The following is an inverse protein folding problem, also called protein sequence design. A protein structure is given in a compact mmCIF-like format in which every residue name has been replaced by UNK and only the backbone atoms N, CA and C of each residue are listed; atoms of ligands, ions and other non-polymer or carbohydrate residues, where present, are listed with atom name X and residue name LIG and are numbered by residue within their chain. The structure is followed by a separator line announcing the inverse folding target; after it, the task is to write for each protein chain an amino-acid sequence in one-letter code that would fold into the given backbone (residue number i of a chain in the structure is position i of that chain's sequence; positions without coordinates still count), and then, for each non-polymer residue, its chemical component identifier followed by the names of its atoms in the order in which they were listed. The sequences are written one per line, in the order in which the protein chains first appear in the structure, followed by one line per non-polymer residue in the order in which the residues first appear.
data_IF_201764612428
#
_entry.id   IF_201764612428
#
_cell.length_a   1.000
_cell.length_b   1.000
_cell.length_c   1.000
_cell.angle_alpha   90.00
_cell.angle_beta   90.00
_cell.angle_gamma   90.00
#
_symmetry.space_group_name_H-M   'P 1'
#
loop_
_entity.id
_entity.type
_entity.pdbx_description
1 polymer ?
#
# COMPACT_ATOMS: atom_id res chain seq x y z
N UNK A 1 23.18 10.65 -26.80
CA UNK A 1 23.74 10.92 -25.38
C UNK A 1 23.03 9.83 -24.86
N UNK A 2 23.19 8.78 -23.91
CA UNK A 2 22.20 7.49 -23.42
C UNK A 2 22.75 8.06 -22.05
N UNK A 3 21.59 8.37 -21.45
CA UNK A 3 21.61 8.44 -19.60
C UNK A 3 21.08 7.58 -19.05
N UNK A 4 21.07 6.88 -17.93
CA UNK A 4 21.30 5.63 -17.05
C UNK A 4 20.82 4.44 -17.50
N UNK A 5 22.10 4.17 -17.03
CA UNK A 5 22.58 3.52 -15.82
C UNK A 5 21.28 2.21 -15.30
N UNK A 6 21.58 0.97 -15.89
CA UNK A 6 20.78 -0.09 -15.20
C UNK A 6 20.85 -0.30 -14.12
N UNK A 7 21.34 0.18 -13.27
CA UNK A 7 21.27 -0.10 -11.57
C UNK A 7 19.92 -0.95 -10.98
N UNK A 8 20.48 -2.06 -10.80
CA UNK A 8 18.98 -2.80 -9.96
C UNK A 8 18.41 -1.70 -9.22
N UNK A 9 17.00 -1.57 -9.24
CA UNK A 9 16.11 -0.51 -8.72
C UNK A 9 15.97 -1.34 -7.35
N UNK A 10 16.60 -0.55 -6.02
CA UNK A 10 16.68 -0.95 -4.63
C UNK A 10 15.51 -1.51 -4.15
N UNK A 11 14.54 -0.90 -4.95
CA UNK A 11 13.36 -0.86 -4.28
C UNK A 11 12.24 -2.06 -5.11
N UNK A 12 12.81 -3.05 -5.95
CA UNK A 12 12.52 -4.04 -6.74
C UNK A 12 12.91 -5.54 -5.54
N UNK A 13 13.09 -5.46 -4.20
CA UNK A 13 13.37 -6.61 -3.17
C UNK A 13 12.03 -7.42 -2.90
N UNK A 14 11.80 -8.60 -2.82
CA UNK A 14 10.80 -9.28 -2.94
C UNK A 14 10.49 -9.33 -1.09
N UNK A 15 9.16 -8.79 -1.27
CA UNK A 15 8.64 -8.76 0.41
C UNK A 15 8.66 -10.26 0.74
N UNK A 16 8.57 -10.39 2.02
CA UNK A 16 8.55 -11.62 2.65
C UNK A 16 6.74 -12.08 3.61
N UNK A 17 6.79 -12.98 2.94
CA UNK A 17 5.58 -13.89 3.33
C UNK A 17 5.30 -14.13 5.01
N UNK A 18 4.28 -13.02 5.28
CA UNK A 18 4.01 -13.09 6.70
C UNK A 18 3.58 -14.63 7.01
N UNK A 19 3.50 -15.49 7.83
CA UNK A 19 3.83 -16.73 8.21
C UNK A 19 2.41 -16.92 9.27
N UNK A 20 2.60 -16.04 10.34
CA UNK A 20 0.85 -15.95 10.76
C UNK A 20 0.85 -14.06 10.84
N UNK A 21 -0.20 -14.34 11.87
CA UNK A 21 -1.28 -13.60 12.17
C UNK A 21 -1.37 -13.35 13.40
N UNK A 22 0.13 -12.58 14.08
CA UNK A 22 0.58 -12.35 15.62
C UNK A 22 -0.25 -10.88 15.97
N UNK A 23 0.32 -10.63 16.82
CA UNK A 23 -0.24 -8.90 17.80
C UNK A 23 0.97 -8.30 17.03
N UNK A 24 1.61 -8.76 16.69
CA UNK A 24 2.68 -7.73 15.63
C UNK A 24 2.25 -7.14 14.41
N UNK A 25 2.24 -8.48 13.62
CA UNK A 25 1.62 -8.37 12.60
C UNK A 25 0.12 -6.98 12.34
N UNK A 26 -1.14 -7.29 13.70
CA UNK A 26 -2.31 -6.74 13.92
C UNK A 26 -1.85 -4.95 14.21
N UNK A 27 -0.65 -4.92 14.79
CA UNK A 27 -0.04 -3.63 15.53
C UNK A 27 0.62 -2.84 14.30
N UNK A 28 1.32 -3.46 13.65
CA UNK A 28 1.41 -3.31 12.12
C UNK A 28 0.87 -2.56 10.94
N UNK A 29 -0.72 -3.52 10.85
CA UNK A 29 -1.31 -2.97 10.29
C UNK A 29 -2.55 -1.94 10.48
N UNK A 30 -2.31 -1.63 11.78
CA UNK A 30 -3.33 -0.88 12.68
C UNK A 30 -2.31 0.51 12.06
N UNK A 31 -1.01 0.84 12.31
CA UNK A 31 -0.14 1.62 11.95
C UNK A 31 -0.20 1.90 10.69
N UNK A 32 -0.26 1.22 9.73
CA UNK A 32 -0.37 1.56 8.55
C UNK A 32 -1.90 1.95 7.73
N UNK A 33 -2.59 1.75 8.43
CA UNK A 33 -3.96 2.45 8.53
C UNK A 33 -4.25 3.64 8.63
N UNK A 34 -3.19 3.87 9.88
CA UNK A 34 -3.24 5.69 10.88
C UNK A 34 -2.80 6.25 9.45
N UNK A 35 -1.51 5.68 9.25
CA UNK A 35 -0.73 6.23 8.00
C UNK A 35 -1.71 6.66 6.78
N UNK A 36 -1.85 5.68 6.43
CA UNK A 36 -3.28 5.65 4.95
C UNK A 36 -3.98 6.73 5.28
N UNK A 37 -4.82 7.09 6.26
CA UNK A 37 -6.12 7.89 6.75
C UNK A 37 -5.16 9.25 6.64
N UNK A 38 -3.98 9.38 7.32
CA UNK A 38 -3.31 10.85 7.55
C UNK A 38 -2.46 11.31 6.48
N UNK A 39 -2.67 10.24 5.11
CA UNK A 39 -2.23 11.07 3.44
C UNK A 39 -3.60 10.94 2.93
N UNK A 40 -4.70 10.51 3.41
CA UNK A 40 -5.84 10.67 2.79
C UNK A 40 -5.79 9.78 1.42
N UNK A 41 -4.95 8.55 1.73
CA UNK A 41 -4.80 7.25 0.91
C UNK A 41 -6.15 6.18 0.88
N UNK A 42 -6.47 5.21 0.05
CA UNK A 42 -7.51 4.45 0.05
C UNK A 42 -6.62 3.29 0.43
N UNK A 43 -5.12 2.71 0.04
CA UNK A 43 -4.64 1.95 0.36
C UNK A 43 -3.09 2.07 0.50
N UNK A 44 -2.31 1.71 1.57
CA UNK A 44 -0.90 1.40 1.65
C UNK A 44 -0.61 -0.35 1.67
N UNK A 45 1.07 -0.36 0.90
CA UNK A 45 1.69 -1.82 0.97
C UNK A 45 2.80 -1.42 2.17
N UNK A 46 3.10 -2.41 2.89
CA UNK A 46 4.48 -2.46 4.15
C UNK A 46 5.32 -1.91 3.49
N UNK A 47 6.54 -2.15 2.43
CA UNK A 47 7.46 -1.96 1.28
C UNK A 47 7.52 0.13 1.40
N UNK A 48 6.07 0.81 1.20
CA UNK A 48 6.17 2.21 1.08
C UNK A 48 6.79 2.73 2.50
N UNK A 49 6.18 2.15 3.35
CA UNK A 49 6.49 2.35 4.80
C UNK A 49 7.85 1.90 5.52
N UNK A 50 8.82 1.39 5.13
CA UNK A 50 10.40 0.07 4.94
C UNK A 50 9.75 -0.85 5.47
N UNK A 51 9.16 -1.65 5.61
CA UNK A 51 8.37 -2.92 5.97
C UNK A 51 8.58 -3.92 5.03
N UNK A 52 9.32 -4.50 4.84
CA UNK A 52 9.69 -5.58 4.23
C UNK A 52 8.86 -6.74 4.08
N UNK A 53 7.57 -7.00 4.04
CA UNK A 53 6.71 -7.87 4.31
C UNK A 53 5.93 -7.87 2.95
N UNK A 54 5.36 -8.66 3.19
CA UNK A 54 3.84 -8.91 2.08
C UNK A 54 2.73 -8.65 2.60
N UNK A 55 2.16 -7.73 3.04
CA UNK A 55 1.28 -7.11 3.68
C UNK A 55 0.38 -5.69 3.12
N UNK A 56 -0.56 -5.68 2.89
CA UNK A 56 -1.28 -4.40 2.23
C UNK A 56 -2.65 -3.52 3.39
N UNK A 57 -3.10 -2.53 3.63
CA UNK A 57 -4.14 -2.40 3.71
C UNK A 57 -4.59 -1.47 2.56
N UNK A 58 -6.27 -1.42 3.10
CA UNK A 58 -7.06 -1.11 1.94
C UNK A 58 -8.27 -0.83 2.35
N UNK A 59 -8.81 0.67 2.00
CA UNK A 59 -10.31 1.17 2.79
C UNK A 59 -11.23 1.00 1.35
N UNK A 60 -12.17 -0.36 1.75
CA UNK A 60 -13.07 -0.47 0.35
C UNK A 60 -14.35 0.63 0.10
N UNK A 61 -14.78 1.18 1.26
CA UNK A 61 -15.55 2.19 1.19
C UNK A 61 -15.09 3.35 0.20
N UNK A 62 -14.25 3.37 0.42
CA UNK A 62 -13.22 5.02 -0.11
C UNK A 62 -13.31 4.50 -2.09
N UNK A 63 -12.60 3.38 -1.79
CA UNK A 63 -12.79 2.99 -3.55
C UNK A 63 -14.57 2.73 -3.86
N UNK A 64 -15.27 2.25 -3.32
CA UNK A 64 -16.56 1.98 -3.58
C UNK A 64 -17.26 3.10 -3.98
N UNK A 65 -16.46 4.76 -3.37
CA UNK A 65 -17.24 5.85 -3.01
C UNK A 65 -16.65 6.66 -4.29
N UNK A 66 -15.63 6.39 -4.65
CA UNK A 66 -15.04 6.70 -6.39
C UNK A 66 -15.35 6.02 -7.58
N UNK A 67 -15.62 5.04 -7.25
CA UNK A 67 -16.34 4.24 -8.41
C UNK A 67 -17.72 4.58 -8.46
N UNK A 68 -18.12 4.82 -7.50
CA UNK A 68 -19.91 5.35 -7.94
C UNK A 68 -19.82 6.67 -8.17
N UNK A 69 -18.85 7.52 -7.92
CA UNK A 69 -18.83 9.71 -8.75
C UNK A 69 -18.12 9.03 -9.94
N UNK A 70 -17.46 8.35 -10.33
CA UNK A 70 -16.93 7.86 -11.68
C UNK A 70 -18.03 7.91 -12.41
N UNK A 71 -18.78 6.64 -12.31
CA UNK A 71 -20.03 6.16 -13.04
C UNK A 71 -21.01 7.27 -12.99
N UNK A 72 -21.48 8.59 -11.86
CA UNK A 72 -21.79 9.63 -12.25
C UNK A 72 -21.25 10.61 -13.01
N UNK A 73 -20.42 10.63 -13.52
CA UNK A 73 -19.44 11.49 -14.29
C UNK A 73 -19.44 11.55 -15.76
N UNK A 74 -19.95 10.31 -15.87
CA UNK A 74 -20.15 9.65 -17.33
C UNK A 74 -21.32 9.64 -18.02
N UNK A 75 -22.06 10.02 -17.11
CA UNK A 75 -23.26 10.15 -17.16
C UNK A 75 -24.24 11.02 -17.72
#
# INVERSE_FOLDING_TARGET
MPMASSLPNPARRNAITVASINEEIRLLAQQMLQTMYSADGIGLAAPQVGVNKRLIVVDLERVTMIRLMLRWLTQ
#
